data_IF_768792240764
#
_entry.id   IF_768792240764
#
_cell.length_a   1.000
_cell.length_b   1.000
_cell.length_c   1.000
_cell.angle_alpha   90.00
_cell.angle_beta   90.00
_cell.angle_gamma   90.00
#
_symmetry.space_group_name_H-M   'P 1'
#
loop_
_entity.id
_entity.type
_entity.pdbx_description
1 polymer ?
#
# COMPACT_ATOMS: atom_id res chain seq x y z
N UNK A 1 12.55 -30.65 14.45
CA UNK A 1 11.70 -31.11 14.02
C UNK A 1 10.69 -29.68 14.54
N UNK A 2 9.98 -28.52 13.44
CA UNK A 2 9.81 -27.05 13.59
C UNK A 2 8.54 -27.65 14.12
N UNK A 3 7.33 -26.93 15.09
CA UNK A 3 6.24 -26.98 15.52
C UNK A 3 5.83 -25.70 15.22
N UNK A 4 4.91 -25.53 14.09
CA UNK A 4 4.16 -24.22 13.82
C UNK A 4 3.10 -23.67 14.70
N UNK A 5 2.86 -22.70 15.47
CA UNK A 5 1.85 -22.29 16.71
C UNK A 5 1.09 -21.06 16.21
N UNK A 6 0.19 -21.17 15.54
CA UNK A 6 -0.72 -20.20 15.37
C UNK A 6 -0.73 -19.08 16.78
N UNK A 7 -0.66 -17.86 16.64
CA UNK A 7 -1.10 -16.61 17.42
C UNK A 7 -2.19 -15.99 16.60
N UNK A 8 -3.18 -15.94 17.40
CA UNK A 8 -4.17 -15.12 16.75
C UNK A 8 -3.61 -13.10 17.50
N UNK A 9 -3.28 -13.17 16.42
CA UNK A 9 -3.23 -11.74 16.39
C UNK A 9 -4.54 -10.41 16.14
N UNK A 10 -5.04 -10.05 17.68
CA UNK A 10 -5.80 -9.09 17.58
C UNK A 10 -5.50 -7.50 17.11
N UNK A 11 -6.22 -6.67 17.19
CA UNK A 11 -5.79 -5.01 17.14
C UNK A 11 -5.65 -4.69 15.29
N UNK A 12 -6.15 -5.75 14.27
CA UNK A 12 -5.63 -5.62 13.37
C UNK A 12 -6.76 -4.72 12.35
N UNK A 13 -7.97 -4.66 12.76
CA UNK A 13 -9.00 -4.11 12.44
C UNK A 13 -8.73 -2.60 11.72
N UNK A 14 -9.89 -2.34 10.80
CA UNK A 14 -9.76 -0.99 10.05
C UNK A 14 -9.73 0.33 11.56
N UNK A 15 -10.31 0.09 12.03
CA UNK A 15 -10.24 1.22 13.22
C UNK A 15 -8.86 1.18 13.66
N UNK A 16 -8.80 -0.15 14.26
CA UNK A 16 -7.05 -0.31 14.91
C UNK A 16 -6.17 0.68 14.19
N UNK A 17 -6.28 0.01 12.49
CA UNK A 17 -5.00 0.76 12.14
C UNK A 17 -5.41 1.89 12.08
N UNK A 18 -6.26 2.56 11.92
CA UNK A 18 -6.65 3.86 12.14
C UNK A 18 -6.39 5.24 12.91
N UNK A 19 -6.16 4.38 14.33
CA UNK A 19 -5.63 4.91 15.32
C UNK A 19 -4.17 4.62 15.31
N UNK A 20 -3.10 3.36 15.32
CA UNK A 20 -2.22 3.29 14.97
C UNK A 20 -1.63 4.18 13.92
N UNK A 21 -2.53 4.45 12.83
CA UNK A 21 -1.61 5.66 11.73
C UNK A 21 -1.76 7.33 12.51
N UNK A 22 -2.79 7.55 13.21
CA UNK A 22 -2.88 8.76 13.49
C UNK A 22 -1.67 9.13 15.05
N UNK A 23 -1.79 7.71 15.65
CA UNK A 23 -0.34 8.02 16.80
C UNK A 23 1.00 8.00 16.32
N UNK A 24 1.10 7.18 15.59
CA UNK A 24 1.99 6.90 14.50
C UNK A 24 2.86 8.42 13.87
N UNK A 25 1.93 9.35 13.38
CA UNK A 25 2.09 10.53 12.55
C UNK A 25 1.87 11.12 13.51
N UNK A 26 1.41 11.44 15.13
CA UNK A 26 1.54 12.41 16.10
C UNK A 26 3.27 12.31 16.90
N UNK A 27 3.95 11.16 16.57
CA UNK A 27 4.89 10.22 17.04
C UNK A 27 6.19 10.81 16.22
N UNK A 28 5.74 10.73 14.88
CA UNK A 28 6.65 10.55 14.33
C UNK A 28 6.93 11.87 12.79
N UNK A 29 6.51 13.45 13.07
CA UNK A 29 6.82 13.93 12.80
C UNK A 29 7.06 14.22 11.27
N UNK A 30 7.09 13.67 10.11
CA UNK A 30 7.89 13.87 9.31
C UNK A 30 9.31 15.20 8.80
N UNK A 31 10.22 15.23 9.63
CA UNK A 31 11.07 16.07 9.50
C UNK A 31 11.77 16.42 8.80
N UNK A 32 12.20 15.65 7.43
CA UNK A 32 13.04 15.96 6.28
C UNK A 32 12.24 16.30 4.83
N UNK A 33 12.77 16.43 3.92
CA UNK A 33 12.27 17.00 2.84
C UNK A 33 11.24 16.09 2.18
N UNK A 34 10.02 16.06 2.03
CA UNK A 34 8.65 15.17 1.51
C UNK A 34 9.30 14.08 0.71
N UNK A 35 10.14 14.27 -0.18
CA UNK A 35 11.16 13.27 -0.90
C UNK A 35 12.11 13.75 -1.30
N UNK A 36 13.25 13.09 -0.92
CA UNK A 36 14.42 12.71 -1.31
C UNK A 36 15.08 13.34 -2.55
N UNK A 37 15.85 14.51 -3.52
CA UNK A 37 16.15 14.67 -4.42
C UNK A 37 15.76 13.68 -5.86
N UNK A 38 16.65 12.42 -5.70
CA UNK A 38 17.08 11.42 -5.99
C UNK A 38 15.63 10.83 -7.11
N UNK A 39 14.74 10.57 -5.75
CA UNK A 39 13.17 10.20 -6.18
C UNK A 39 12.49 11.18 -6.82
N UNK A 40 12.82 12.33 -6.73
CA UNK A 40 11.87 13.63 -7.33
C UNK A 40 11.92 13.58 -8.61
N UNK A 41 12.85 12.27 -9.29
CA UNK A 41 12.93 12.52 -10.62
C UNK A 41 11.80 11.01 -11.59
N UNK A 42 11.39 10.73 -10.47
CA UNK A 42 10.04 9.55 -11.15
C UNK A 42 8.90 10.03 -11.56
N UNK A 43 8.85 11.24 -12.59
CA UNK A 43 7.58 10.95 -13.18
C UNK A 43 6.81 10.23 -13.17
N UNK A 44 5.13 10.47 -12.46
CA UNK A 44 4.28 9.76 -11.96
C UNK A 44 3.64 8.96 -13.53
N UNK A 45 4.03 8.92 -14.38
CA UNK A 45 3.30 8.94 -15.86
C UNK A 45 3.55 7.14 -16.74
N UNK A 46 4.33 6.52 -15.59
CA UNK A 46 4.04 4.93 -15.59
C UNK A 46 2.64 4.41 -15.53
N UNK A 47 1.67 5.37 -14.76
CA UNK A 47 0.34 4.54 -14.75
C UNK A 47 -0.27 4.75 -15.76
N UNK A 48 -0.17 5.75 -16.54
CA UNK A 48 -1.48 5.89 -17.85
C UNK A 48 -1.43 4.42 -18.88
N UNK A 49 -0.63 3.92 -18.82
CA UNK A 49 -0.44 2.43 -19.66
C UNK A 49 -1.06 1.70 -18.90
N UNK A 50 -1.54 1.10 -17.67
CA UNK A 50 -2.37 0.04 -16.68
C UNK A 50 -3.58 0.15 -17.40
N UNK A 51 -4.56 1.38 -17.16
CA UNK A 51 -5.65 1.19 -17.08
C UNK A 51 -6.64 0.97 -18.32
N UNK A 52 -6.20 1.02 -19.45
CA UNK A 52 -6.38 0.59 -20.82
C UNK A 52 -6.02 -0.95 -21.10
N UNK A 53 -5.15 -1.46 -20.46
CA UNK A 53 -4.49 -2.81 -20.54
C UNK A 53 -5.46 -3.86 -19.99
N UNK A 54 -5.91 -2.94 -18.44
CA UNK A 54 -6.56 -3.67 -17.51
C UNK A 54 -8.10 -3.90 -17.66
N UNK A 55 -8.62 -2.94 -18.40
CA UNK A 55 -9.87 -3.05 -19.07
C UNK A 55 -9.78 -4.47 -19.95
N UNK A 56 -9.36 -4.62 -20.65
CA UNK A 56 -9.07 -5.72 -22.10
C UNK A 56 -9.27 -6.44 -21.32
N UNK A 57 -8.20 -6.95 -20.03
CA UNK A 57 -8.31 -8.27 -19.60
C UNK A 57 -9.66 -8.70 -18.71
N UNK A 58 -9.93 -7.71 -17.80
CA UNK A 58 -11.81 -7.83 -17.96
C UNK A 58 -12.77 -8.13 -18.46
N UNK A 59 -12.42 -7.94 -19.72
CA UNK A 59 -13.52 -8.18 -20.92
C UNK A 59 -12.99 -9.52 -21.32
N UNK A 60 -12.09 -9.98 -21.32
CA UNK A 60 -11.22 -11.51 -21.68
C UNK A 60 -11.97 -13.24 -21.01
N UNK A 61 -11.48 -11.90 -19.91
CA UNK A 61 -11.70 -13.03 -18.24
C UNK A 61 -13.72 -13.22 -17.97
N UNK A 62 -14.73 -12.32 -18.30
CA UNK A 62 -15.81 -12.33 -18.49
C UNK A 62 -16.61 -13.22 -19.75
N UNK A 63 -16.04 -13.15 -20.62
CA UNK A 63 -16.28 -13.86 -22.31
C UNK A 63 -15.74 -15.58 -21.79
N UNK A 64 -14.82 -16.06 -21.20
CA UNK A 64 -14.73 -17.11 -20.61
C UNK A 64 -15.23 -17.97 -19.56
#
# INVERSE_FOLDING_TARGET
MIQQVEHTVTGVGAADIALALAVAGALHAPTGPDRAPELATVRRAAGRRTAAARSRRRTARRAA
#
